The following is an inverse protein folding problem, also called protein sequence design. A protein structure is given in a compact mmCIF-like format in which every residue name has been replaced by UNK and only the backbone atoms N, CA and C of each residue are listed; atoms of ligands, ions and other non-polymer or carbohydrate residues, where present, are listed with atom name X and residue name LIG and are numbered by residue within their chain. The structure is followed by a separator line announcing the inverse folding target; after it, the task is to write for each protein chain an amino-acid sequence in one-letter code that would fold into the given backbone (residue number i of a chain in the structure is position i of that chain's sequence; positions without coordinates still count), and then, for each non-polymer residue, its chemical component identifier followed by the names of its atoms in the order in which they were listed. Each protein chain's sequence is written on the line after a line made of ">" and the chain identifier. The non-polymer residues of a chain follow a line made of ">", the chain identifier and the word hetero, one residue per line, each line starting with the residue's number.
data_IF_355740433655
#
_entry.id   IF_355740433655
#
_cell.length_a   1.000
_cell.length_b   1.000
_cell.length_c   1.000
_cell.angle_alpha   90.00
_cell.angle_beta   90.00
_cell.angle_gamma   90.00
#
_symmetry.space_group_name_H-M   'P 1'
#
loop_
_entity.id
_entity.type
_entity.pdbx_description
1 polymer ?
#
# COMPACT_ATOMS: atom_id res chain seq x y z
N UNK A 1 -9.51 -0.03 10.56
CA UNK A 1 -8.78 0.22 9.67
C UNK A 1 -7.19 0.81 10.27
N UNK A 2 -6.91 1.82 11.50
CA UNK A 2 -6.33 2.30 12.69
C UNK A 2 -5.04 0.92 12.96
N UNK A 3 -5.93 -0.47 13.33
CA UNK A 3 -4.73 -1.53 13.78
C UNK A 3 -4.39 -1.96 12.81
N UNK A 4 -4.91 -2.33 11.20
CA UNK A 4 -3.97 -2.48 10.17
C UNK A 4 -2.93 -1.57 9.92
N UNK A 5 -2.93 -0.09 9.89
CA UNK A 5 -2.60 0.69 9.83
C UNK A 5 -1.31 1.25 10.82
N UNK A 6 -1.62 0.27 12.05
CA UNK A 6 -0.49 0.35 13.30
C UNK A 6 0.42 -1.07 12.44
N UNK A 7 -0.26 -1.87 12.86
CA UNK A 7 0.45 -3.43 12.17
C UNK A 7 1.15 -3.57 10.93
N UNK A 8 0.57 -2.81 9.74
CA UNK A 8 1.59 -2.81 8.28
C UNK A 8 2.92 -1.96 9.03
N UNK A 9 2.76 -0.34 9.73
CA UNK A 9 3.82 0.24 9.91
C UNK A 9 5.18 -0.39 11.15
N UNK A 10 4.51 -0.55 12.02
CA UNK A 10 5.33 -1.29 13.13
C UNK A 10 5.97 -2.25 12.92
N UNK A 11 5.51 -3.65 12.37
CA UNK A 11 5.14 -4.86 12.25
C UNK A 11 5.78 -5.22 10.90
N UNK A 12 5.55 -4.39 9.69
CA UNK A 12 5.90 -4.83 8.59
C UNK A 12 4.56 -5.69 8.32
N UNK A 13 3.55 -5.96 9.09
CA UNK A 13 2.93 -6.99 8.40
C UNK A 13 2.20 -6.78 7.11
N UNK A 14 2.80 -7.93 6.23
CA UNK A 14 2.16 -8.22 4.88
C UNK A 14 0.23 -8.25 5.01
N UNK A 15 -0.22 -8.73 5.41
CA UNK A 15 -1.73 -9.23 5.71
C UNK A 15 -2.18 -7.73 5.69
N UNK A 16 -1.78 -7.38 6.82
CA UNK A 16 -2.66 -5.71 7.01
C UNK A 16 -1.90 -4.63 6.24
N UNK A 17 -0.79 -5.15 5.33
CA UNK A 17 -0.60 -4.03 4.00
C UNK A 17 -1.45 -5.00 3.13
N UNK A 18 -1.76 -5.63 2.63
CA UNK A 18 -2.57 -6.30 1.29
C UNK A 18 -4.07 -5.44 1.94
N UNK A 19 -4.38 -5.60 3.24
CA UNK A 19 -5.65 -5.54 3.45
C UNK A 19 -6.17 -3.81 3.63
N UNK A 20 -4.87 -3.00 4.02
CA UNK A 20 -4.93 -1.60 3.54
C UNK A 20 -4.92 -1.29 2.10
N UNK A 21 -3.95 -2.13 1.35
CA UNK A 21 -4.01 -1.55 -0.50
C UNK A 21 -5.04 -1.82 -0.75
N UNK A 22 -6.08 -2.78 -0.87
CA UNK A 22 -7.75 -3.43 -0.91
C UNK A 22 -8.05 -1.82 -1.04
N UNK A 23 -8.20 -0.94 0.49
CA UNK A 23 -8.96 -0.43 0.21
C UNK A 23 -8.97 0.98 -0.37
N UNK A 24 -7.95 0.90 -1.06
CA UNK A 24 -7.09 2.47 -1.79
C UNK A 24 -7.16 1.91 -2.86
N UNK A 25 -7.89 0.71 -3.32
CA UNK A 25 -7.68 0.34 -5.25
C UNK A 25 -6.23 -0.20 -5.75
N UNK A 26 -5.83 -0.96 -4.58
CA UNK A 26 -4.52 -1.88 -4.90
C UNK A 26 -3.36 -1.14 -5.62
N UNK A 27 -2.57 -1.82 -5.74
CA UNK A 27 -1.33 -1.63 -6.15
C UNK A 27 -1.01 -0.50 -7.27
N UNK A 28 -2.56 -0.11 -7.82
CA UNK A 28 -2.09 1.11 -9.00
C UNK A 28 -3.35 2.50 -8.08
N UNK A 29 -3.80 1.43 -7.36
CA UNK A 29 -4.32 2.81 -6.35
C UNK A 29 -3.30 3.99 -5.73
N UNK A 30 -2.62 3.10 -4.87
CA UNK A 30 -1.74 3.84 -4.33
C UNK A 30 -0.62 4.32 -5.58
N UNK A 31 0.05 3.67 -6.22
CA UNK A 31 0.39 4.83 -7.24
C UNK A 31 -0.11 5.95 -7.64
N UNK A 32 -1.47 6.07 -8.22
CA UNK A 32 -2.12 7.32 -8.42
C UNK A 32 -2.12 7.88 -7.20
N UNK A 33 -2.48 7.96 -6.01
CA UNK A 33 -2.55 8.72 -5.05
C UNK A 33 -0.73 9.22 -4.83
N UNK A 34 0.13 8.82 -4.98
CA UNK A 34 1.39 9.24 -5.27
C UNK A 34 1.72 10.43 -5.76
N UNK A 35 0.76 10.07 -7.23
CA UNK A 35 0.57 10.91 -8.51
C UNK A 35 0.61 12.51 -8.23
N UNK A 36 -1.13 12.19 -7.63
CA UNK A 36 -1.75 13.07 -7.03
C UNK A 36 -0.71 13.89 -6.17
N UNK A 37 -0.21 13.57 -5.23
CA UNK A 37 0.49 14.57 -4.22
C UNK A 37 2.68 14.68 -4.95
N UNK A 38 2.22 15.02 -6.18
CA UNK A 38 3.56 15.49 -7.56
C UNK A 38 4.52 14.22 -7.16
N UNK A 39 4.75 12.47 -6.74
CA UNK A 39 5.56 12.19 -6.79
C UNK A 39 5.48 11.62 -8.15
N UNK A 40 6.15 11.27 -8.52
CA UNK A 40 6.41 10.83 -9.91
C UNK A 40 7.28 9.55 -10.50
N UNK A 41 7.91 9.48 -9.35
CA UNK A 41 9.32 8.32 -9.38
C UNK A 41 8.60 6.89 -8.70
N UNK A 42 8.14 7.10 -7.47
CA UNK A 42 7.22 5.58 -6.47
C UNK A 42 6.62 4.77 -7.29
N UNK A 43 6.80 3.69 -7.70
CA UNK A 43 5.37 2.99 -8.17
C UNK A 43 5.32 1.49 -7.18
N UNK A 44 4.13 0.96 -7.04
CA UNK A 44 3.79 -0.16 -6.29
C UNK A 44 2.92 -1.03 -7.63
N UNK A 45 3.40 -2.05 -8.23
CA UNK A 45 3.34 -2.68 -9.20
C UNK A 45 2.02 -4.06 -8.62
N UNK A 46 2.69 -4.71 -7.42
CA UNK A 46 2.60 -5.89 -6.91
C UNK A 46 2.12 -5.84 -5.62
N UNK A 47 1.27 -7.23 -5.21
CA UNK A 47 0.92 -7.17 -3.80
C UNK A 47 2.16 -8.13 -3.02
N UNK A 48 1.77 -8.26 -1.78
CA UNK A 48 2.68 -9.09 -0.90
C UNK A 48 2.01 -10.77 -0.93
N UNK A 49 3.50 -11.56 -0.85
CA UNK A 49 4.75 -11.14 -0.88
C UNK A 49 5.20 -11.73 -2.49
N UNK A 50 4.52 -11.41 -3.87
CA UNK A 50 4.91 -11.64 -4.81
C UNK A 50 6.41 -11.36 -5.09
N UNK A 51 6.98 -12.34 -5.45
CA UNK A 51 8.84 -12.10 -5.96
C UNK A 51 9.14 -11.12 -7.18
#
# INVERSE_FOLDING_TARGET
>A
VGELCAAAITMSDNSAANLLLATVGGPAGLTAFLRQIGDNVTRVDRWETEL
#
